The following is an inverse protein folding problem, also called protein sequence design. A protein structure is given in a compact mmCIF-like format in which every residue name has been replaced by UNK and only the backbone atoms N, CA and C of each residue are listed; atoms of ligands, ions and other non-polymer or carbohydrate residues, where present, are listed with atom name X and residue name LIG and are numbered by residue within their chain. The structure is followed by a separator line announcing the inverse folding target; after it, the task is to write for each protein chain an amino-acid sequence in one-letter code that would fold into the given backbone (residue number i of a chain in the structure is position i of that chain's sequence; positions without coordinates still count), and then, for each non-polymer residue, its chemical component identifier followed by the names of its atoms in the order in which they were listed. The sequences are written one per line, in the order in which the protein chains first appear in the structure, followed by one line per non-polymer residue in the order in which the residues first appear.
data_IF_189310531704
#
_entry.id   IF_189310531704
#
_cell.length_a   1.000
_cell.length_b   1.000
_cell.length_c   1.000
_cell.angle_alpha   90.00
_cell.angle_beta   90.00
_cell.angle_gamma   90.00
#
_symmetry.space_group_name_H-M   'P 1'
#
loop_
_entity.id
_entity.type
_entity.pdbx_description
1 polymer ?
#
# COMPACT_ATOMS: atom_id res chain seq x y z
N UNK A 1 -11.35 20.85 44.55
CA UNK A 1 -11.47 21.31 42.75
C UNK A 1 -9.86 20.34 42.98
N UNK A 2 -10.16 18.98 42.10
CA UNK A 2 -8.66 18.51 41.47
C UNK A 2 -8.83 18.27 40.13
N UNK A 3 -7.55 18.84 39.55
CA UNK A 3 -7.65 18.85 38.42
C UNK A 3 -7.28 17.01 37.41
N UNK A 4 -8.27 16.68 37.04
CA UNK A 4 -8.12 15.58 36.28
C UNK A 4 -7.25 15.72 34.95
N UNK A 5 -5.85 15.30 35.56
CA UNK A 5 -5.00 15.39 33.98
C UNK A 5 -5.33 14.18 33.11
N UNK A 6 -5.80 14.35 32.05
CA UNK A 6 -5.85 13.52 31.13
C UNK A 6 -4.63 12.72 30.65
N UNK A 7 -4.49 12.11 31.14
CA UNK A 7 -2.50 11.33 30.40
C UNK A 7 -3.23 10.15 29.11
N UNK A 8 -3.45 10.88 28.18
CA UNK A 8 -3.49 10.06 27.10
C UNK A 8 -2.09 10.07 26.26
N UNK A 9 -1.59 9.02 26.32
CA UNK A 9 -0.17 8.64 25.48
C UNK A 9 -0.38 9.56 24.71
N UNK A 10 0.61 10.53 24.14
CA UNK A 10 0.57 10.95 22.65
C UNK A 10 0.86 10.04 21.53
N UNK A 11 0.15 10.16 21.02
CA UNK A 11 0.00 9.13 19.55
C UNK A 11 1.28 8.24 19.03
N UNK A 12 2.30 9.10 19.24
CA UNK A 12 3.28 8.78 18.38
C UNK A 12 4.06 7.75 19.35
N UNK A 13 3.95 6.73 20.59
CA UNK A 13 4.73 6.25 21.48
C UNK A 13 3.46 4.92 21.31
N UNK A 14 2.37 4.68 21.28
CA UNK A 14 1.58 3.49 21.15
C UNK A 14 1.96 2.15 20.14
N UNK A 15 2.87 2.17 18.97
CA UNK A 15 2.83 1.52 18.43
C UNK A 15 3.17 0.48 18.79
N UNK A 16 5.08 0.28 19.43
CA UNK A 16 5.35 -0.61 19.90
C UNK A 16 4.31 -1.56 21.14
N UNK A 17 3.51 -0.89 21.53
CA UNK A 17 2.23 -1.74 22.43
C UNK A 17 2.00 -3.14 21.46
N UNK A 18 1.18 -2.69 20.47
CA UNK A 18 0.92 -3.83 19.67
C UNK A 18 1.76 -5.02 19.06
N UNK A 19 2.89 -4.73 19.10
CA UNK A 19 3.88 -5.62 18.38
C UNK A 19 4.05 -6.83 19.10
N UNK A 20 3.75 -6.90 20.78
CA UNK A 20 3.86 -8.69 21.14
C UNK A 20 2.46 -9.18 20.87
N UNK A 21 1.62 -8.74 20.48
CA UNK A 21 0.14 -9.25 20.49
C UNK A 21 -0.07 -9.43 18.88
N UNK A 22 0.92 -8.71 17.62
CA UNK A 22 1.01 -9.18 16.71
C UNK A 22 2.08 -10.32 16.42
N UNK A 23 3.08 -10.76 16.64
CA UNK A 23 4.08 -11.48 17.34
C UNK A 23 3.77 -12.82 17.26
N UNK A 24 2.77 -12.74 18.08
CA UNK A 24 1.44 -13.95 18.71
C UNK A 24 0.84 -14.10 17.73
N UNK A 25 -0.03 -13.51 17.20
CA UNK A 25 -1.03 -13.74 16.17
C UNK A 25 -0.59 -14.52 14.77
N UNK A 26 0.56 -13.94 14.32
CA UNK A 26 1.55 -14.48 13.21
C UNK A 26 2.24 -15.92 13.69
N UNK A 27 2.51 -16.01 14.71
CA UNK A 27 2.83 -17.45 15.18
C UNK A 27 2.09 -18.60 14.78
N UNK A 28 0.72 -18.02 15.22
CA UNK A 28 -0.42 -19.27 15.54
C UNK A 28 -0.55 -19.60 14.24
N UNK A 29 -0.93 -17.85 13.40
CA UNK A 29 -1.66 -17.88 11.87
C UNK A 29 -0.40 -18.79 11.22
N UNK A 30 0.65 -18.78 11.36
CA UNK A 30 1.57 -19.88 10.30
C UNK A 30 1.54 -21.26 10.66
N UNK A 31 1.60 -21.20 12.12
CA UNK A 31 1.26 -22.90 12.89
C UNK A 31 0.43 -23.59 12.37
N UNK A 32 -0.96 -22.74 12.39
CA UNK A 32 -2.32 -23.23 11.88
C UNK A 32 -2.35 -23.31 10.76
N UNK A 33 -2.23 -22.30 9.90
CA UNK A 33 -1.87 -22.41 7.98
C UNK A 33 -1.11 -23.62 8.00
N UNK A 34 -0.34 -23.87 8.28
CA UNK A 34 1.17 -25.48 8.41
C UNK A 34 1.90 -25.24 7.35
N UNK A 35 1.99 -23.68 6.65
CA UNK A 35 2.59 -23.06 5.73
C UNK A 35 4.70 -23.07 6.38
N UNK A 36 5.58 -23.04 5.55
CA UNK A 36 6.98 -23.31 5.96
C UNK A 36 7.07 -21.51 5.71
N UNK A 37 7.06 -20.79 6.79
CA UNK A 37 6.91 -19.39 6.80
C UNK A 37 7.53 -19.39 8.44
N UNK A 38 8.40 -18.40 7.92
CA UNK A 38 9.48 -17.64 9.37
C UNK A 38 9.04 -16.15 9.03
N UNK A 39 9.39 -15.22 9.83
CA UNK A 39 9.28 -13.79 10.06
C UNK A 39 10.13 -12.89 11.04
N UNK A 40 10.44 -11.89 10.44
CA UNK A 40 11.20 -11.11 11.42
C UNK A 40 10.32 -9.57 11.84
N UNK A 41 10.40 -8.94 12.51
CA UNK A 41 9.78 -7.53 13.04
C UNK A 41 10.57 -6.38 13.40
N UNK A 42 11.00 -5.43 12.20
CA UNK A 42 12.00 -4.52 12.25
C UNK A 42 11.53 -3.25 12.39
N UNK A 43 12.60 -2.09 12.91
CA UNK A 43 12.43 -1.28 13.01
C UNK A 43 12.86 -0.43 11.77
N UNK A 44 11.90 0.11 11.30
CA UNK A 44 12.48 1.20 10.20
C UNK A 44 13.18 2.49 10.16
N UNK A 45 14.06 2.61 9.65
CA UNK A 45 14.49 4.30 10.03
C UNK A 45 13.69 5.16 9.20
N UNK A 46 13.73 5.96 9.88
CA UNK A 46 12.97 7.11 9.47
C UNK A 46 13.38 7.94 8.04
N UNK A 47 12.83 7.69 7.01
CA UNK A 47 13.10 8.47 5.46
C UNK A 47 12.22 9.37 5.34
N UNK A 48 13.12 10.58 4.68
CA UNK A 48 12.99 11.72 4.60
C UNK A 48 12.13 12.07 3.04
N UNK A 49 11.95 11.16 2.27
CA UNK A 49 11.26 11.04 1.44
C UNK A 49 9.95 10.60 0.95
N UNK A 50 10.02 9.19 1.75
CA UNK A 50 8.86 8.17 1.44
C UNK A 50 8.01 8.46 2.62
N UNK A 51 6.60 9.23 2.23
CA UNK A 51 5.36 9.11 3.16
C UNK A 51 4.70 7.53 2.80
N UNK A 52 5.14 6.91 3.06
CA UNK A 52 4.56 5.76 2.57
C UNK A 52 5.96 4.78 2.94
N UNK A 53 6.56 5.00 4.02
CA UNK A 53 7.91 4.37 4.60
C UNK A 53 6.94 3.72 6.09
N UNK A 54 7.15 2.20 6.42
CA UNK A 54 6.31 1.94 7.58
C UNK A 54 7.22 2.25 8.66
N UNK A 55 7.06 2.36 10.09
CA UNK A 55 7.58 2.43 10.90
C UNK A 55 8.58 1.24 11.65
N UNK A 56 7.11 0.00 11.49
CA UNK A 56 7.99 -1.09 11.63
C UNK A 56 7.80 -2.24 10.04
N UNK A 57 8.56 -2.99 9.56
CA UNK A 57 8.67 -4.23 8.77
C UNK A 57 8.53 -5.47 9.44
N UNK A 58 7.47 -5.98 8.65
CA UNK A 58 6.94 -7.92 9.19
C UNK A 58 7.37 -7.74 7.82
N UNK A 59 8.82 -8.71 7.90
CA UNK A 59 9.52 -9.51 6.54
C UNK A 59 9.18 -11.36 6.69
N UNK A 60 8.31 -11.43 5.83
CA UNK A 60 8.58 -13.22 5.75
C UNK A 60 9.23 -13.68 5.22
N UNK A 61 9.73 -14.72 5.05
CA UNK A 61 10.71 -16.11 4.46
C UNK A 61 10.24 -17.57 4.54
N UNK A 62 11.11 -18.23 3.91
CA UNK A 62 10.52 -19.54 4.19
C UNK A 62 10.36 -20.11 2.88
N UNK A 63 10.14 -21.66 2.48
CA UNK A 63 10.02 -22.06 1.16
C UNK A 63 8.70 -21.87 0.47
N UNK A 64 7.84 -21.67 1.38
CA UNK A 64 6.42 -21.23 1.05
C UNK A 64 6.11 -19.50 1.04
N UNK A 65 7.23 -18.67 0.71
CA UNK A 65 7.22 -17.35 0.65
C UNK A 65 6.37 -17.06 -0.71
N UNK A 66 6.63 -18.10 -1.82
CA UNK A 66 6.24 -17.92 -2.85
C UNK A 66 4.92 -17.53 -2.96
N UNK A 67 3.99 -18.36 -2.48
CA UNK A 67 2.56 -18.29 -1.85
C UNK A 67 1.91 -17.34 -1.77
N UNK A 68 2.72 -16.35 -0.80
CA UNK A 68 2.39 -15.02 0.14
C UNK A 68 1.74 -14.21 -1.11
N UNK A 69 2.70 -13.89 -2.28
CA UNK A 69 3.06 -13.37 -3.54
C UNK A 69 2.01 -13.49 -4.93
N UNK A 70 1.91 -15.05 -4.57
CA UNK A 70 0.57 -15.03 -5.75
C UNK A 70 -0.59 -13.87 -5.97
N UNK A 71 -1.07 -13.90 -6.88
CA UNK A 71 -2.21 -13.16 -7.09
C UNK A 71 -1.98 -11.60 -6.90
N UNK A 72 -1.26 -11.13 -7.22
CA UNK A 72 -0.69 -9.53 -6.58
C UNK A 72 -0.64 -9.38 -5.33
N UNK A 73 0.22 -10.39 -4.53
CA UNK A 73 0.45 -10.67 -2.70
C UNK A 73 -0.87 -10.75 -2.02
N UNK A 74 -1.73 -11.21 -3.04
CA UNK A 74 -3.28 -11.31 -1.97
C UNK A 74 -3.11 -12.03 -0.86
N UNK A 75 -2.37 -12.80 -0.14
CA UNK A 75 -2.59 -13.32 0.79
C UNK A 75 -1.74 -12.65 1.51
N UNK A 76 -0.33 -12.04 0.99
CA UNK A 76 0.09 -11.43 2.13
C UNK A 76 -0.32 -10.17 2.84
N UNK A 77 -1.06 -9.91 2.16
CA UNK A 77 -2.09 -8.61 2.09
C UNK A 77 -3.48 -8.85 3.08
N UNK A 78 -3.77 -10.18 2.95
CA UNK A 78 -4.87 -11.07 3.62
C UNK A 78 -4.29 -10.93 5.16
N UNK A 79 -3.37 -11.67 5.11
CA UNK A 79 -2.41 -11.93 6.83
C UNK A 79 -1.94 -10.44 7.06
N UNK A 80 -1.54 -9.11 6.63
CA UNK A 80 -1.67 -7.77 7.16
C UNK A 80 -2.59 -7.51 7.70
N UNK A 81 -4.01 -7.73 6.98
CA UNK A 81 -5.42 -7.13 7.67
C UNK A 81 -5.76 -7.84 8.43
N UNK A 82 -5.92 -9.24 8.68
CA UNK A 82 -6.22 -9.91 9.67
C UNK A 82 -5.59 -10.22 10.88
N UNK A 83 -4.46 -9.79 10.92
CA UNK A 83 -3.13 -9.49 12.43
C UNK A 83 -3.63 -8.47 12.63
N UNK A 84 -3.67 -6.96 12.25
CA UNK A 84 -3.62 -5.77 12.50
C UNK A 84 -4.97 -5.72 13.24
N UNK A 85 -5.78 -6.41 12.37
CA UNK A 85 -7.63 -5.76 13.03
C UNK A 85 -7.45 -6.86 14.23
N UNK A 86 -6.75 -8.25 14.28
CA UNK A 86 -6.97 -9.19 15.25
C UNK A 86 -6.26 -8.47 16.65
N UNK A 87 -4.96 -7.64 16.56
CA UNK A 87 -4.41 -7.04 17.11
C UNK A 87 -4.97 -6.02 17.62
N UNK A 88 -5.97 -5.19 17.52
CA UNK A 88 -6.86 -4.40 17.39
C UNK A 88 -5.95 -3.40 17.55
N UNK A 89 -5.33 -3.01 16.13
CA UNK A 89 -4.32 -2.07 15.94
C UNK A 89 -5.15 -0.54 15.69
N UNK A 90 -5.40 0.34 16.28
CA UNK A 90 -6.14 1.86 15.12
C UNK A 90 -5.93 2.04 13.96
N UNK A 91 -6.44 2.09 13.11
CA UNK A 91 -6.88 2.46 12.07
C UNK A 91 -5.44 3.11 11.60
N UNK A 92 -5.42 4.42 12.16
CA UNK A 92 -4.48 5.51 11.94
C UNK A 92 -3.00 5.16 11.90
N UNK A 93 -2.79 3.82 12.28
CA UNK A 93 -1.58 2.50 12.86
C UNK A 93 -1.10 1.80 11.84
N UNK A 94 -2.42 0.79 10.49
CA UNK A 94 -2.26 0.32 10.15
C UNK A 94 -1.05 0.77 8.26
N UNK A 95 -1.06 2.24 8.12
CA UNK A 95 0.24 2.17 7.34
C UNK A 95 1.51 2.44 7.78
N UNK A 96 1.55 2.37 9.18
CA UNK A 96 2.99 2.78 10.31
C UNK A 96 3.50 1.04 10.58
N UNK A 97 2.97 0.09 10.03
CA UNK A 97 2.68 -1.19 10.34
C UNK A 97 2.95 -1.93 8.55
N UNK A 98 4.01 -2.30 8.24
CA UNK A 98 4.04 -3.22 6.80
C UNK A 98 4.37 -5.01 6.89
N UNK A 99 3.50 -5.22 6.32
CA UNK A 99 4.29 -6.82 5.88
C UNK A 99 4.32 -6.92 4.66
N UNK A 100 5.96 -7.38 4.49
CA UNK A 100 6.45 -7.49 3.15
C UNK A 100 7.22 -9.01 3.15
N UNK A 101 7.39 -9.35 1.63
CA UNK A 101 8.41 -10.69 1.37
C UNK A 101 9.17 -10.10 0.41
N UNK A 102 10.23 -10.78 -0.01
CA UNK A 102 10.97 -10.78 -1.13
C UNK A 102 11.11 -9.62 -1.63
N UNK A 103 10.82 -8.13 -0.92
CA UNK A 103 10.79 -6.90 -1.33
C UNK A 103 9.58 -6.65 -2.53
N UNK A 104 9.15 -7.32 -2.10
CA UNK A 104 7.74 -7.16 -3.30
C UNK A 104 7.18 -5.85 -3.40
N UNK A 105 6.93 -5.12 -2.09
CA UNK A 105 6.57 -3.77 -2.00
C UNK A 105 7.32 -3.00 -2.94
N UNK A 106 8.55 -3.22 -2.53
CA UNK A 106 9.06 -1.76 -3.60
C UNK A 106 9.30 -2.17 -4.66
N UNK A 107 9.52 -3.24 -5.26
CA UNK A 107 9.34 -3.82 -6.71
C UNK A 107 7.79 -3.28 -7.20
N UNK A 108 6.98 -4.04 -6.42
CA UNK A 108 5.55 -2.86 -6.80
C UNK A 108 4.75 -1.59 -6.96
N UNK A 109 5.99 -1.24 -5.93
CA UNK A 109 6.14 0.37 -6.21
C UNK A 109 6.48 1.38 -7.37
N UNK A 110 7.60 0.21 -7.56
CA UNK A 110 8.56 0.72 -9.01
C UNK A 110 7.58 0.44 -10.17
N UNK A 111 7.21 -0.86 -10.05
CA UNK A 111 6.16 -1.37 -11.30
C UNK A 111 4.92 -0.52 -11.58
N UNK A 112 4.35 0.26 -10.86
CA UNK A 112 3.03 0.95 -10.23
C UNK A 112 3.77 2.51 -10.60
N UNK A 113 4.31 3.10 -10.27
CA UNK A 113 5.16 4.39 -11.16
C UNK A 113 5.46 4.44 -12.33
N UNK A 114 6.40 3.18 -13.15
CA UNK A 114 6.51 3.05 -14.32
C UNK A 114 5.03 3.09 -15.12
N UNK A 115 4.23 2.23 -14.76
CA UNK A 115 3.22 1.96 -15.76
C UNK A 115 2.14 3.64 -15.21
N UNK A 116 2.15 4.45 -14.53
CA UNK A 116 1.67 6.09 -14.28
C UNK A 116 1.99 6.32 -15.45
N UNK A 117 3.26 6.62 -15.34
CA UNK A 117 4.19 6.93 -16.14
C UNK A 117 3.95 6.51 -17.50
N UNK A 118 3.91 5.33 -18.25
CA UNK A 118 3.32 4.82 -19.53
C UNK A 118 2.30 5.15 -19.79
N UNK A 119 1.03 5.17 -18.94
CA UNK A 119 -0.08 5.56 -19.24
C UNK A 119 -0.57 6.69 -19.54
N UNK A 120 0.40 7.80 -18.98
CA UNK A 120 -0.06 8.94 -18.98
C UNK A 120 0.27 9.36 -20.28
N UNK A 121 1.60 9.25 -20.89
CA UNK A 121 1.78 9.36 -22.31
C UNK A 121 1.41 8.74 -23.16
N UNK A 122 0.51 8.05 -23.25
CA UNK A 122 -0.71 7.39 -23.81
C UNK A 122 -1.79 8.31 -23.89
N UNK A 123 -1.94 8.77 -22.58
CA UNK A 123 -3.24 9.83 -22.40
C UNK A 123 -2.89 11.04 -23.63
N UNK A 124 -1.35 11.54 -23.52
CA UNK A 124 -1.61 12.46 -23.99
C UNK A 124 -1.17 12.70 -25.83
N UNK A 125 -0.68 11.16 -25.91
CA UNK A 125 -0.14 11.27 -27.63
C UNK A 125 -2.15 10.88 -27.90
N UNK A 126 -2.68 9.95 -27.27
CA UNK A 126 -4.40 9.37 -28.26
C UNK A 126 -5.11 11.03 -27.69
N UNK A 127 -5.44 12.07 -26.34
CA UNK A 127 -5.98 12.75 -26.23
C UNK A 127 -7.50 11.76 -25.84
N UNK A 128 -7.11 10.46 -25.22
CA UNK A 128 -8.43 9.91 -24.63
C UNK A 128 -8.02 9.24 -23.21
N UNK A 129 -9.03 9.12 -22.29
CA UNK A 129 -8.56 8.58 -21.02
C UNK A 129 -8.58 7.25 -21.25
N UNK A 130 -7.18 6.90 -20.19
CA UNK A 130 -6.63 5.26 -19.85
C UNK A 130 -7.21 4.97 -18.54
N UNK A 131 -7.81 3.95 -18.28
CA UNK A 131 -7.91 2.78 -17.13
C UNK A 131 -6.70 1.97 -16.80
N UNK A 132 -6.53 1.95 -15.64
CA UNK A 132 -5.67 1.17 -15.07
C UNK A 132 -6.21 -0.28 -14.53
N UNK A 133 -5.81 -1.43 -14.27
CA UNK A 133 -6.75 -2.39 -13.88
C UNK A 133 -7.15 -2.01 -12.38
N UNK A 134 -8.25 -2.68 -11.70
CA UNK A 134 -8.75 -2.55 -10.29
C UNK A 134 -7.54 -2.57 -8.98
N UNK A 135 -7.14 -2.08 -8.29
CA UNK A 135 -6.02 -2.01 -7.38
C UNK A 135 -6.60 -1.23 -6.24
N UNK A 136 -5.60 -1.80 -4.68
CA UNK A 136 -5.96 -1.65 -3.35
C UNK A 136 -5.72 -0.03 -3.05
N UNK A 137 -6.33 0.76 -2.23
CA UNK A 137 -6.09 1.77 -1.86
C UNK A 137 -4.92 2.23 -1.68
N UNK A 138 -3.62 1.59 -1.36
CA UNK A 138 -2.45 2.21 -1.24
C UNK A 138 -1.72 2.35 -2.67
N UNK A 139 -2.39 1.11 -3.41
CA UNK A 139 -1.47 1.06 -4.87
C UNK A 139 -2.03 2.36 -5.48
N UNK A 140 -3.76 2.92 -5.49
CA UNK A 140 -4.18 3.84 -6.31
C UNK A 140 -3.26 5.17 -5.82
N UNK A 141 -2.99 5.25 -4.55
CA UNK A 141 -2.24 6.71 -3.76
C UNK A 141 -0.89 6.39 -5.12
N UNK A 142 -0.11 5.54 -4.48
CA UNK A 142 0.97 5.12 -5.58
C UNK A 142 0.95 5.81 -7.25
N UNK A 143 0.26 5.49 -7.87
CA UNK A 143 -0.36 6.41 -9.13
C UNK A 143 -0.67 8.16 -8.87
N UNK A 144 -1.28 8.27 -8.23
CA UNK A 144 -1.52 9.69 -8.16
C UNK A 144 -1.08 10.20 -7.57
N UNK A 145 0.40 9.94 -6.57
CA UNK A 145 1.76 10.34 -6.34
C UNK A 145 2.68 11.07 -7.54
N UNK A 146 3.01 9.29 -8.41
CA UNK A 146 3.73 9.64 -9.62
C UNK A 146 3.35 10.61 -10.22
N UNK A 147 1.83 11.02 -10.10
CA UNK A 147 1.52 11.62 -11.76
C UNK A 147 1.10 13.32 -10.86
N UNK A 148 1.42 13.52 -9.98
CA UNK A 148 0.65 14.78 -8.82
C UNK A 148 1.85 15.86 -9.89
N UNK A 149 3.10 16.02 -10.54
CA UNK A 149 3.87 16.92 -10.60
C UNK A 149 3.40 16.62 -12.36
N UNK A 150 2.58 16.21 -12.97
CA UNK A 150 2.14 16.22 -14.04
C UNK A 150 1.19 17.03 -14.56
N UNK A 151 1.37 18.30 -14.93
CA UNK A 151 0.35 19.48 -15.09
C UNK A 151 -0.53 18.84 -16.78
N UNK A 152 0.15 17.86 -17.53
CA UNK A 152 -0.81 17.87 -18.64
C UNK A 152 -1.51 16.49 -18.62
N UNK A 153 -1.41 15.76 -17.32
CA UNK A 153 -2.72 14.82 -17.02
C UNK A 153 -3.67 14.99 -15.56
N UNK A 154 -4.32 14.47 -15.69
CA UNK A 154 -5.30 14.13 -14.00
C UNK A 154 -5.52 12.89 -13.64
N UNK A 155 -5.84 12.78 -12.41
CA UNK A 155 -5.96 11.38 -12.04
C UNK A 155 -7.08 11.28 -11.25
N UNK A 156 -8.00 10.31 -11.36
CA UNK A 156 -9.26 9.87 -10.73
C UNK A 156 -9.57 8.61 -10.34
N UNK A 157 -9.80 8.20 -8.81
CA UNK A 157 -10.64 7.12 -8.23
C UNK A 157 -11.84 6.63 -8.92
N UNK A 158 -12.36 5.65 -9.28
CA UNK A 158 -13.33 5.48 -9.63
C UNK A 158 -14.01 4.11 -9.56
N UNK A 159 -14.82 3.63 -9.71
CA UNK A 159 -15.26 2.13 -9.00
C UNK A 159 -15.53 2.19 -7.13
N UNK A 160 -15.98 0.94 -7.06
CA UNK A 160 -15.97 0.87 -5.81
C UNK A 160 -15.77 -0.69 -5.28
N UNK A 161 -15.77 -0.58 -3.52
CA UNK A 161 -14.65 -2.22 -3.67
C UNK A 161 -13.52 -2.96 -4.54
N UNK A 162 -13.40 -3.82 -4.57
CA UNK A 162 -12.59 -4.73 -5.36
C UNK A 162 -12.14 -3.75 -6.57
N UNK A 163 -13.41 -3.51 -7.03
CA UNK A 163 -13.52 -2.98 -8.72
C UNK A 163 -13.00 -1.34 -8.52
N UNK A 164 -12.56 -1.04 -7.81
CA UNK A 164 -12.08 0.15 -7.76
C UNK A 164 -10.47 0.67 -8.35
N UNK A 165 -10.16 1.20 -9.51
CA UNK A 165 -9.38 1.58 -10.09
C UNK A 165 -9.16 3.27 -10.68
N UNK A 166 -7.78 3.61 -10.99
CA UNK A 166 -7.49 4.76 -11.40
C UNK A 166 -7.77 4.86 -12.92
N UNK A 167 -7.99 6.35 -13.54
CA UNK A 167 -8.37 6.62 -14.37
C UNK A 167 -7.60 7.90 -14.80
N UNK A 168 -6.93 7.87 -16.06
CA UNK A 168 -5.87 8.91 -16.00
C UNK A 168 -6.30 9.72 -17.54
N UNK A 169 -6.47 10.99 -16.89
CA UNK A 169 -7.72 12.16 -18.04
C UNK A 169 -6.12 13.43 -18.95
N UNK A 170 -6.59 13.28 -19.86
CA UNK A 170 -5.95 14.18 -20.40
C UNK A 170 -6.47 16.28 -19.50
N UNK A 171 -5.26 16.96 -19.45
CA UNK A 171 -5.73 17.50 -18.99
C UNK A 171 -6.52 18.73 -19.91
N UNK A 172 -5.65 19.01 -21.15
CA UNK A 172 -5.52 19.47 -22.12
C UNK A 172 -6.60 18.65 -23.37
N UNK A 173 -7.72 18.89 -24.56
CA UNK A 173 -8.06 18.14 -25.22
C UNK A 173 -7.30 18.86 -26.38
N UNK A 174 -6.26 18.02 -27.06
CA UNK A 174 -5.37 17.91 -27.96
C UNK A 174 -6.32 18.39 -29.23
N UNK A 175 -6.14 18.67 -30.42
CA UNK A 175 -6.79 19.42 -31.07
C UNK A 175 -7.11 18.16 -32.24
N UNK A 176 -8.15 17.81 -32.01
CA UNK A 176 -8.47 16.22 -33.26
C UNK A 176 -8.08 16.63 -34.27
N UNK A 177 -6.76 15.63 -34.88
CA UNK A 177 -6.19 16.09 -36.47
C UNK A 177 -7.70 15.45 -37.36
N UNK A 178 -7.89 16.75 -37.83
CA UNK A 178 -9.34 17.16 -39.13
C UNK A 178 -9.04 15.70 -39.92
N UNK A 179 -10.80 15.00 -39.36
CA UNK A 179 -10.76 14.17 -40.98
C UNK A 179 -10.51 14.47 -42.18
N UNK A 180 -9.95 14.56 -42.93
CA UNK A 180 -10.16 14.72 -44.61
C UNK A 180 -10.37 13.54 -44.88
#
# INVERSE_FOLDING_TARGET
MIPMASDHPSAENSLPLYLPSIEALLREMIRLSRLELAFTIEKCPPSADDLETPEYLVEFSGSDSDLLLEKNATLLNAFEHVVLKAARVEEEFFGRIAFDCQDWRRLRNEELRMTAQVAAERVIESGDPFTLSPMNPRERRIIHLALRERPDVQTKSEGFGAERKVVIFPTATPPRPGRR
#
